data_IF_395478640448
#
_entry.id   IF_395478640448
#
_cell.length_a   1.000
_cell.length_b   1.000
_cell.length_c   1.000
_cell.angle_alpha   90.00
_cell.angle_beta   90.00
_cell.angle_gamma   90.00
#
_symmetry.space_group_name_H-M   'P 1'
#
loop_
_entity.id
_entity.type
_entity.pdbx_description
1 polymer ?
#
# COMPACT_ATOMS: atom_id res chain seq x y z
N UNK A 1 -2.01 -17.54 -3.14
CA UNK A 1 -2.59 -16.21 -3.03
C UNK A 1 -3.81 -15.95 -4.32
N UNK A 2 -4.75 -16.14 -3.88
CA UNK A 2 -5.89 -15.52 -4.95
C UNK A 2 -5.61 -14.03 -5.54
N UNK A 3 -6.21 -14.53 -6.85
CA UNK A 3 -6.06 -13.10 -7.80
C UNK A 3 -7.82 -12.48 -8.30
N UNK A 4 -7.85 -11.53 -8.31
CA UNK A 4 -9.08 -11.17 -9.06
C UNK A 4 -8.28 -10.25 -10.40
N UNK A 5 -9.11 -10.07 -11.41
CA UNK A 5 -8.88 -9.27 -12.42
C UNK A 5 -9.54 -8.44 -12.85
N UNK A 6 -9.09 -7.22 -13.08
CA UNK A 6 -9.63 -5.89 -12.77
C UNK A 6 -10.48 -5.60 -13.91
N UNK A 7 -11.32 -4.81 -14.04
CA UNK A 7 -12.15 -4.52 -15.73
C UNK A 7 -11.57 -3.72 -16.53
N UNK A 8 -10.24 -3.24 -16.20
CA UNK A 8 -8.66 -2.99 -17.02
C UNK A 8 -8.00 -4.10 -17.52
N UNK A 9 -8.04 -5.26 -17.09
CA UNK A 9 -7.23 -6.33 -17.27
C UNK A 9 -5.69 -6.61 -16.22
N UNK A 10 -6.13 -5.59 -15.36
CA UNK A 10 -5.02 -6.29 -14.14
C UNK A 10 -5.37 -7.00 -13.02
N UNK A 11 -4.67 -7.49 -12.67
CA UNK A 11 -4.89 -8.50 -11.22
C UNK A 11 -4.36 -7.90 -9.98
N UNK A 12 -5.03 -8.21 -9.17
CA UNK A 12 -5.37 -7.54 -7.98
C UNK A 12 -5.45 -9.01 -6.52
N UNK A 13 -4.23 -9.02 -6.19
CA UNK A 13 -4.55 -9.78 -4.79
C UNK A 13 -5.83 -9.64 -3.97
N UNK A 14 -6.75 -10.57 -3.91
CA UNK A 14 -7.84 -10.27 -2.79
C UNK A 14 -8.07 -10.37 -1.68
N UNK A 15 -6.97 -10.96 -1.23
CA UNK A 15 -6.51 -9.88 0.64
C UNK A 15 -5.15 -9.06 0.43
N UNK A 16 -5.74 -8.30 1.46
CA UNK A 16 -4.50 -7.00 1.35
C UNK A 16 -4.56 -6.85 2.39
N UNK A 17 -3.74 -6.21 3.09
CA UNK A 17 -3.08 -5.37 4.35
C UNK A 17 -3.50 -3.87 4.09
N UNK A 18 -5.00 -3.52 4.87
CA UNK A 18 -5.10 -2.16 5.61
C UNK A 18 -4.22 -1.66 6.54
N UNK A 19 -3.53 -0.59 6.58
CA UNK A 19 -2.83 0.67 7.34
C UNK A 19 -3.66 1.42 8.22
N UNK A 20 -4.21 1.67 7.98
CA UNK A 20 -5.54 2.58 8.69
C UNK A 20 -4.78 2.12 10.18
N UNK A 21 -4.22 3.92 11.37
CA UNK A 21 -4.11 3.86 12.93
C UNK A 21 -2.48 2.62 13.26
N UNK A 22 -1.88 2.78 11.83
CA UNK A 22 -0.66 2.37 12.37
C UNK A 22 0.49 2.97 12.22
N UNK A 23 1.48 3.10 12.54
CA UNK A 23 2.26 4.56 12.82
C UNK A 23 3.69 4.30 12.87
N UNK A 24 4.58 5.24 12.48
CA UNK A 24 6.24 4.75 12.81
C UNK A 24 6.61 3.70 12.86
N UNK A 25 7.70 2.69 13.34
CA UNK A 25 8.65 1.59 12.95
C UNK A 25 7.01 0.51 13.18
N UNK A 26 5.83 0.88 13.83
CA UNK A 26 4.94 -0.63 13.29
C UNK A 26 4.28 -0.64 12.37
N UNK A 27 3.87 0.25 11.33
CA UNK A 27 3.57 0.66 10.48
C UNK A 27 4.48 -0.20 9.63
N UNK A 28 6.38 0.25 9.32
CA UNK A 28 7.17 -0.27 8.75
C UNK A 28 6.91 -2.01 8.76
N UNK A 29 6.97 -2.60 10.21
CA UNK A 29 7.40 -3.50 11.00
C UNK A 29 5.77 -4.54 10.28
N UNK A 30 4.69 -4.14 10.23
CA UNK A 30 3.20 -4.75 9.58
C UNK A 30 3.75 -4.78 8.01
N UNK A 31 4.03 -4.02 7.23
CA UNK A 31 4.24 -4.28 5.94
C UNK A 31 5.07 -5.48 5.95
N UNK A 32 6.46 -5.54 6.29
CA UNK A 32 7.67 -6.83 6.61
C UNK A 32 7.13 -7.80 6.73
N UNK A 33 6.09 -7.90 7.80
CA UNK A 33 5.54 -9.10 8.33
C UNK A 33 4.42 -9.49 7.13
N UNK A 34 3.96 -8.96 6.83
CA UNK A 34 2.60 -9.05 5.90
C UNK A 34 2.95 -9.79 5.06
N UNK A 35 4.19 -8.48 3.93
CA UNK A 35 4.80 -9.56 3.21
C UNK A 35 6.06 -11.01 3.28
N UNK A 36 6.40 -11.11 4.76
CA UNK A 36 6.94 -11.88 4.83
C UNK A 36 5.96 -13.45 4.77
N UNK A 37 4.77 -13.22 5.34
CA UNK A 37 3.51 -13.85 5.18
C UNK A 37 2.69 -14.21 4.31
N UNK A 38 2.90 -13.67 2.70
CA UNK A 38 2.75 -14.22 1.64
C UNK A 38 2.16 -12.64 1.04
N UNK A 39 1.58 -11.71 2.05
CA UNK A 39 0.78 -10.59 1.30
C UNK A 39 1.65 -10.11 0.60
N UNK A 40 0.27 -9.29 -0.72
CA UNK A 40 1.37 -9.03 -1.99
C UNK A 40 0.38 -7.76 -2.08
N UNK A 41 -0.59 -7.50 -1.64
CA UNK A 41 -1.63 -5.77 -1.47
C UNK A 41 -1.88 -5.56 -0.57
N UNK A 42 -1.01 -3.94 0.07
CA UNK A 42 -0.87 -3.25 0.76
C UNK A 42 -2.50 -1.79 0.15
N UNK A 43 -2.89 -1.81 1.55
CA UNK A 43 -3.64 -0.65 1.34
C UNK A 43 -3.55 0.77 2.06
N UNK A 44 -3.33 2.10 1.63
CA UNK A 44 -3.10 2.96 2.39
C UNK A 44 -3.72 4.62 1.73
N UNK A 45 -3.47 5.36 2.55
CA UNK A 45 -4.63 6.78 2.67
C UNK A 45 -3.43 8.07 2.53
N UNK A 46 -3.31 9.13 1.77
CA UNK A 46 -2.65 10.29 2.81
C UNK A 46 -2.93 10.89 3.88
N UNK A 47 -4.50 10.61 3.91
CA UNK A 47 -5.12 10.99 5.17
C UNK A 47 -4.72 10.57 6.78
N UNK A 48 -4.37 8.53 6.13
CA UNK A 48 -3.84 8.12 7.46
C UNK A 48 -2.74 8.90 7.59
N UNK A 49 -1.41 9.60 6.99
CA UNK A 49 -0.44 10.21 7.62
C UNK A 49 0.71 9.03 7.82
N UNK A 50 1.07 8.16 7.40
CA UNK A 50 1.48 6.90 7.50
C UNK A 50 2.44 6.36 6.10
N UNK A 51 1.92 7.25 4.78
CA UNK A 51 2.78 6.70 4.22
C UNK A 51 4.15 7.09 3.74
N UNK A 52 4.25 7.44 4.14
CA UNK A 52 6.75 7.41 4.44
C UNK A 52 7.14 6.35 5.57
N UNK A 53 6.09 5.82 6.25
CA UNK A 53 6.74 4.73 7.12
C UNK A 53 5.86 3.54 6.33
N UNK A 54 4.87 3.37 5.69
CA UNK A 54 4.62 2.68 4.54
C UNK A 54 5.44 2.21 3.76
N UNK A 55 6.16 3.40 2.67
CA UNK A 55 7.28 3.36 1.82
C UNK A 55 8.38 2.31 2.34
N UNK A 56 8.47 2.91 3.91
CA UNK A 56 10.00 2.21 4.58
C UNK A 56 10.05 1.28 4.98
N UNK A 57 8.90 0.32 4.94
CA UNK A 57 8.54 -0.98 5.03
C UNK A 57 8.51 -1.66 3.44
N UNK A 58 7.61 -0.99 2.69
CA UNK A 58 7.91 -1.65 1.44
C UNK A 58 9.24 -1.79 0.80
N UNK A 59 10.12 -0.62 0.68
CA UNK A 59 11.47 -0.68 0.48
C UNK A 59 12.29 -1.81 1.28
N UNK A 60 12.26 -2.39 3.02
CA UNK A 60 12.92 -2.94 3.62
C UNK A 60 11.98 -4.95 3.71
N UNK A 61 11.13 -4.63 2.87
CA UNK A 61 10.03 -6.50 2.69
C UNK A 61 10.74 -7.39 2.26
N UNK A 62 12.02 -6.83 0.92
CA UNK A 62 12.36 -7.95 0.23
C UNK A 62 12.37 -8.44 -0.83
N UNK A 63 11.07 -8.19 -1.12
CA UNK A 63 10.36 -8.64 -2.70
C UNK A 63 10.15 -7.51 -3.62
N UNK A 64 9.99 -7.73 -5.05
CA UNK A 64 10.11 -6.96 -5.89
C UNK A 64 8.90 -5.88 -6.16
N UNK A 65 9.11 -4.76 -6.56
CA UNK A 65 8.09 -3.80 -6.18
C UNK A 65 7.11 -4.47 -7.41
N UNK A 66 6.98 -4.84 -8.49
CA UNK A 66 6.22 -5.37 -9.40
C UNK A 66 5.34 -6.23 -8.85
N UNK A 67 5.87 -7.57 -7.53
CA UNK A 67 4.94 -8.03 -7.16
C UNK A 67 4.03 -7.72 -6.52
N UNK A 68 4.36 -6.34 -5.81
CA UNK A 68 3.13 -5.56 -5.09
C UNK A 68 1.97 -5.11 -5.57
N UNK A 69 0.79 -5.39 -5.22
CA UNK A 69 -0.27 -4.33 -5.75
C UNK A 69 -0.41 -3.27 -4.14
N UNK A 70 -0.18 -1.84 -4.77
CA UNK A 70 -0.39 -0.54 -3.23
C UNK A 70 -1.81 0.54 -4.30
N UNK A 71 -2.44 0.55 -3.18
CA UNK A 71 -3.56 1.29 -3.41
C UNK A 71 -3.16 2.57 -2.49
N UNK A 72 -3.62 3.53 -2.93
CA UNK A 72 -3.20 4.83 -2.03
C UNK A 72 -4.59 5.85 -2.67
N UNK A 73 -5.41 6.91 -1.74
CA UNK A 73 -6.50 7.53 -1.78
C UNK A 73 -6.29 8.76 -1.61
N UNK A 74 -6.59 9.72 -2.83
CA UNK A 74 -6.54 11.07 -2.84
C UNK A 74 -7.26 11.24 -1.96
N UNK A 75 -7.24 12.33 -1.24
CA UNK A 75 -8.10 12.80 0.13
C UNK A 75 -9.16 14.21 -0.90
N UNK A 76 -10.06 14.83 -0.30
CA UNK A 76 -11.39 15.23 -0.78
C UNK A 76 -10.26 16.79 -0.97
N UNK A 77 -9.51 17.59 -0.04
CA UNK A 77 -9.33 18.40 -0.35
C UNK A 77 -7.72 18.68 -0.98
N UNK A 78 -7.22 17.26 -1.45
CA UNK A 78 -6.06 17.41 -2.66
C UNK A 78 -6.65 17.77 -4.15
N UNK A 79 -8.06 17.38 -4.27
CA UNK A 79 -9.03 17.24 -5.80
C UNK A 79 -8.92 18.37 -7.00
N UNK A 80 -8.95 19.55 -5.92
CA UNK A 80 -8.37 20.86 -6.64
C UNK A 80 -6.80 21.31 -6.49
N UNK A 81 -5.54 20.26 -6.25
CA UNK A 81 -4.51 20.48 -5.95
C UNK A 81 -3.63 20.05 -7.22
N UNK A 82 -3.97 21.05 -8.24
CA UNK A 82 -3.09 20.58 -9.70
C UNK A 82 -1.75 20.66 -8.97
N UNK A 83 -1.05 20.04 -8.78
CA UNK A 83 0.57 20.27 -8.90
C UNK A 83 1.37 20.03 -10.05
N UNK A 84 1.50 21.40 -10.70
CA UNK A 84 2.34 21.88 -11.85
C UNK A 84 3.77 21.11 -11.13
N UNK A 85 4.36 20.10 -12.41
CA UNK A 85 5.57 19.50 -12.19
C UNK A 85 6.97 20.93 -12.56
#
# INVERSE_FOLDING_TARGET
>A
MEYFTLNNGQTMPVLGLGTLRIFGKDAEDAIVCAVQNGYRHIDTASSYQNEKAVGRGIAKCGVPREELFITVKVWPSDYTRVRTA
#
